data_IF_153442270552
#
_entry.id   IF_153442270552
#
_cell.length_a   1.000
_cell.length_b   1.000
_cell.length_c   1.000
_cell.angle_alpha   90.00
_cell.angle_beta   90.00
_cell.angle_gamma   90.00
#
_symmetry.space_group_name_H-M   'P 1'
#
loop_
_entity.id
_entity.type
_entity.pdbx_description
1 polymer ?
#
# COMPACT_ATOMS: atom_id res chain seq x y z
N UNK A 1 7.08 25.08 7.71
CA UNK A 1 7.51 24.31 9.39
C UNK A 1 5.90 23.88 9.38
N UNK A 2 5.86 22.62 9.97
CA UNK A 2 6.35 21.08 9.81
C UNK A 2 5.85 20.49 9.60
N UNK A 3 5.47 19.52 8.84
CA UNK A 3 5.03 18.16 8.78
C UNK A 3 4.91 17.42 10.32
N UNK A 4 3.73 17.10 10.50
CA UNK A 4 3.16 16.16 11.25
C UNK A 4 3.89 16.64 13.31
N UNK A 5 3.02 17.87 13.62
CA UNK A 5 3.21 17.96 15.28
C UNK A 5 2.38 16.71 16.41
N UNK A 6 2.55 15.18 15.57
CA UNK A 6 2.00 14.39 16.12
C UNK A 6 3.28 13.71 17.32
N UNK A 7 2.65 13.94 18.41
CA UNK A 7 3.34 13.01 19.48
C UNK A 7 4.39 12.14 18.87
N UNK A 8 5.61 11.83 19.14
CA UNK A 8 6.40 10.69 19.20
C UNK A 8 5.97 9.40 19.91
N UNK A 9 6.11 8.50 19.43
CA UNK A 9 5.54 7.13 19.78
C UNK A 9 6.53 6.51 21.17
N UNK A 10 5.78 6.12 21.39
CA UNK A 10 6.42 5.35 22.91
C UNK A 10 7.17 4.07 22.93
N UNK A 11 8.40 4.38 23.70
CA UNK A 11 9.82 3.66 23.88
C UNK A 11 9.27 2.84 24.91
N UNK A 12 9.49 1.82 24.65
CA UNK A 12 9.68 0.31 25.42
C UNK A 12 10.81 0.79 26.28
N UNK A 13 10.80 -0.50 27.57
CA UNK A 13 12.12 -0.43 28.57
C UNK A 13 13.48 -1.01 27.48
N UNK A 14 13.45 -1.73 26.81
CA UNK A 14 14.49 -2.29 25.15
C UNK A 14 14.82 -1.14 25.23
N UNK A 15 13.94 -0.01 24.13
CA UNK A 15 14.13 1.19 23.33
C UNK A 15 14.82 1.79 24.24
N UNK A 16 14.77 2.38 25.93
CA UNK A 16 15.42 2.90 26.65
C UNK A 16 16.54 2.50 26.78
N UNK A 17 16.73 0.91 26.85
CA UNK A 17 17.98 0.44 27.16
C UNK A 17 18.63 0.67 26.25
N UNK A 18 18.65 0.09 24.68
CA UNK A 18 19.58 0.04 23.60
C UNK A 18 19.73 1.58 23.35
N UNK A 19 19.11 2.78 23.30
CA UNK A 19 19.31 3.99 23.46
C UNK A 19 20.78 4.42 24.45
N UNK A 20 20.54 3.65 25.38
CA UNK A 20 21.66 4.82 26.39
C UNK A 20 22.57 3.69 25.74
N UNK A 21 22.92 2.31 25.75
CA UNK A 21 24.25 1.74 25.06
C UNK A 21 24.39 1.88 23.43
N UNK A 22 23.52 2.76 22.93
CA UNK A 22 24.29 3.84 21.74
C UNK A 22 25.14 4.97 22.37
N UNK A 23 24.66 5.63 23.32
CA UNK A 23 24.95 6.85 23.83
C UNK A 23 26.65 6.55 24.47
N UNK A 24 26.65 5.64 25.21
CA UNK A 24 27.81 4.95 25.93
C UNK A 24 28.36 4.53 24.68
N UNK A 25 28.12 3.89 23.45
CA UNK A 25 29.01 3.70 22.49
C UNK A 25 29.66 4.79 22.00
N UNK A 26 28.81 5.89 21.54
CA UNK A 26 28.94 7.01 21.08
C UNK A 26 30.38 8.02 22.13
N UNK A 27 29.91 8.02 23.13
CA UNK A 27 30.87 8.43 23.96
C UNK A 27 32.25 8.02 24.19
N UNK A 28 32.40 6.52 24.12
CA UNK A 28 33.72 5.71 23.74
C UNK A 28 34.33 5.59 22.41
N UNK A 29 33.20 5.73 21.87
CA UNK A 29 34.23 5.58 20.07
C UNK A 29 33.01 6.99 19.29
N UNK A 30 33.58 8.03 20.05
CA UNK A 30 33.18 9.09 19.08
C UNK A 30 33.37 8.97 17.35
N UNK A 31 34.45 8.51 16.88
CA UNK A 31 34.89 8.30 15.61
C UNK A 31 34.52 6.76 15.01
N UNK A 32 34.06 6.07 15.73
CA UNK A 32 33.99 4.85 15.23
C UNK A 32 32.38 4.41 14.70
N UNK A 33 32.47 3.96 13.30
CA UNK A 33 31.10 3.92 12.55
C UNK A 33 30.25 2.44 13.36
N UNK A 34 29.14 2.59 13.96
CA UNK A 34 28.87 1.54 14.69
C UNK A 34 27.79 1.00 13.99
N UNK A 35 28.64 -0.75 13.53
CA UNK A 35 27.64 -1.41 12.22
C UNK A 35 26.25 -1.65 12.88
N UNK A 36 24.94 -1.21 12.74
CA UNK A 36 23.63 -1.43 13.34
C UNK A 36 23.86 -3.02 13.75
N UNK A 37 24.09 -4.40 13.11
CA UNK A 37 24.00 -5.38 12.99
C UNK A 37 24.69 -6.00 14.33
N UNK A 38 25.83 -5.07 14.23
CA UNK A 38 26.72 -6.37 15.82
C UNK A 38 26.24 -5.62 16.63
N UNK A 39 26.28 -4.44 16.47
CA UNK A 39 25.64 -3.09 17.68
C UNK A 39 24.41 -3.84 18.25
N UNK A 40 23.56 -4.27 17.43
CA UNK A 40 21.59 -4.88 17.46
C UNK A 40 22.16 -6.28 18.17
N UNK A 41 23.38 -7.11 17.98
CA UNK A 41 23.39 -8.54 18.64
C UNK A 41 24.15 -8.21 20.25
N UNK A 42 25.13 -7.56 20.04
CA UNK A 42 25.40 -7.19 21.18
C UNK A 42 24.80 -6.14 22.60
N UNK A 43 23.71 -5.59 22.41
CA UNK A 43 22.93 -5.28 22.63
C UNK A 43 21.76 -6.12 23.55
N UNK A 44 21.39 -7.50 22.55
CA UNK A 44 20.19 -8.13 22.71
C UNK A 44 20.65 -9.03 23.64
N UNK A 45 22.57 -9.57 23.67
CA UNK A 45 23.13 -9.71 24.88
C UNK A 45 22.77 -9.72 26.11
N UNK A 46 23.55 -8.18 26.25
CA UNK A 46 23.58 -7.61 27.33
C UNK A 46 22.43 -7.07 28.01
N UNK A 47 21.15 -7.04 27.36
CA UNK A 47 19.63 -7.32 27.47
C UNK A 47 19.50 -8.52 28.46
N UNK A 48 19.62 -9.38 27.75
CA UNK A 48 18.92 -10.89 28.26
C UNK A 48 19.81 -11.00 29.76
N UNK A 49 21.49 -11.14 29.45
CA UNK A 49 22.47 -11.35 30.67
C UNK A 49 21.62 -10.10 32.17
N UNK A 50 21.26 -9.03 31.91
CA UNK A 50 21.48 -7.80 32.73
C UNK A 50 20.15 -8.53 33.83
N UNK A 51 20.32 -8.30 35.20
CA UNK A 51 19.42 -8.37 36.22
C UNK A 51 18.01 -8.04 36.23
N UNK A 52 17.20 -8.51 36.30
CA UNK A 52 15.68 -8.15 36.95
C UNK A 52 15.70 -6.36 37.77
N UNK A 53 16.65 -6.22 38.34
CA UNK A 53 17.11 -4.92 39.17
C UNK A 53 17.54 -3.80 38.11
N UNK A 54 18.78 -4.02 37.08
CA UNK A 54 18.80 -3.01 36.30
C UNK A 54 18.17 -3.01 35.17
N UNK A 55 17.24 -3.81 35.15
CA UNK A 55 16.55 -3.71 34.15
C UNK A 55 14.87 -3.01 34.50
N UNK A 56 14.88 -2.70 35.78
CA UNK A 56 13.56 -2.19 36.68
C UNK A 56 13.81 -0.55 36.31
N UNK A 57 14.89 0.06 36.17
CA UNK A 57 15.32 0.94 35.50
C UNK A 57 14.63 1.52 34.43
N UNK A 58 14.54 0.79 33.51
CA UNK A 58 13.89 0.43 32.02
C UNK A 58 12.67 0.47 32.09
N UNK A 59 12.45 0.08 32.53
CA UNK A 59 10.35 -0.45 33.13
C UNK A 59 10.29 0.81 33.78
N UNK A 60 10.68 1.52 34.67
CA UNK A 60 10.40 2.59 35.02
C UNK A 60 10.03 3.65 33.86
N UNK A 61 11.24 3.91 32.99
CA UNK A 61 11.35 5.09 32.14
C UNK A 61 10.45 4.76 31.07
N UNK A 62 10.06 3.51 30.84
CA UNK A 62 9.18 2.91 29.84
C UNK A 62 7.98 3.33 30.06
N UNK A 63 7.36 2.87 31.48
CA UNK A 63 5.76 3.33 32.30
C UNK A 63 6.02 5.13 31.80
N UNK A 64 6.52 5.80 32.47
CA UNK A 64 6.89 7.26 32.38
C UNK A 64 6.74 7.97 31.11
N UNK A 65 7.29 6.98 30.12
CA UNK A 65 7.16 7.00 28.51
C UNK A 65 5.79 7.21 27.88
N UNK A 66 4.80 5.98 28.40
CA UNK A 66 3.60 5.63 28.62
C UNK A 66 2.93 6.92 28.91
N UNK A 67 2.97 7.23 30.06
CA UNK A 67 1.74 8.27 30.31
C UNK A 67 2.61 9.74 29.55
N UNK A 68 3.63 10.05 29.13
CA UNK A 68 3.99 11.37 28.29
C UNK A 68 3.13 11.06 26.49
N UNK A 69 3.22 10.00 26.12
CA UNK A 69 2.39 9.78 25.08
C UNK A 69 1.12 9.88 24.95
N UNK A 70 0.78 9.27 26.25
CA UNK A 70 -0.91 9.08 25.87
C UNK A 70 -1.37 10.52 26.47
N UNK A 71 -0.39 11.35 27.42
CA UNK A 71 -1.07 13.02 27.35
C UNK A 71 -1.37 13.74 26.72
N UNK A 72 0.15 13.51 25.44
CA UNK A 72 0.74 14.27 24.36
C UNK A 72 -0.76 13.34 23.00
N UNK A 73 -0.79 12.49 23.14
CA UNK A 73 -1.72 12.07 21.98
C UNK A 73 -3.00 12.23 22.24
N UNK A 74 -3.35 12.57 23.74
CA UNK A 74 -4.83 12.94 24.07
C UNK A 74 -4.83 14.10 23.53
N UNK A 75 -4.18 15.05 23.74
CA UNK A 75 -3.80 16.56 23.64
C UNK A 75 -4.04 17.04 21.80
N UNK A 76 -3.55 16.30 21.87
CA UNK A 76 -3.12 15.96 19.67
C UNK A 76 -4.60 16.10 18.83
N UNK A 77 -5.12 14.24 19.51
CA UNK A 77 -6.21 14.10 19.04
C UNK A 77 -7.56 15.06 19.60
N UNK A 78 -7.23 15.77 20.56
CA UNK A 78 -8.56 16.81 20.59
C UNK A 78 -7.97 18.28 20.40
N UNK A 79 -6.88 18.86 19.76
CA UNK A 79 -6.72 19.69 18.78
C UNK A 79 -6.92 19.37 16.89
N UNK A 80 -6.48 18.02 16.99
CA UNK A 80 -6.12 17.66 15.14
C UNK A 80 -7.10 16.56 14.91
N UNK A 81 -8.50 16.77 14.93
CA UNK A 81 -9.74 15.45 15.12
C UNK A 81 -9.66 15.07 13.39
N UNK A 82 -8.90 15.62 12.69
CA UNK A 82 -8.66 15.69 11.25
C UNK A 82 -7.84 14.53 10.63
N UNK A 83 -6.49 14.58 11.30
CA UNK A 83 -5.00 14.13 10.95
C UNK A 83 -5.36 13.05 11.31
N UNK A 84 -6.20 11.92 11.64
CA UNK A 84 -6.29 10.42 11.82
C UNK A 84 -6.62 9.51 10.68
N UNK A 85 -7.01 10.63 9.23
CA UNK A 85 -7.40 10.02 8.04
C UNK A 85 -6.65 9.51 6.92
N UNK A 86 -5.19 9.75 7.19
CA UNK A 86 -3.89 8.91 6.60
C UNK A 86 -3.69 7.61 6.57
N UNK A 87 -4.38 6.69 7.05
CA UNK A 87 -4.53 5.25 7.01
C UNK A 87 -6.12 5.02 6.64
N UNK A 88 -6.31 4.92 5.24
CA UNK A 88 -7.70 4.26 4.72
C UNK A 88 -8.15 3.03 4.87
N UNK A 89 -8.53 3.03 5.95
CA UNK A 89 -8.80 1.80 6.53
C UNK A 89 -9.51 0.59 5.58
N UNK A 90 -8.59 -0.82 5.08
CA UNK A 90 -9.28 -1.34 4.05
C UNK A 90 -10.95 -1.74 3.99
N UNK A 91 -11.51 -1.09 3.50
CA UNK A 91 -13.12 -1.49 3.16
C UNK A 91 -13.56 -2.93 3.58
N UNK A 92 -13.95 -3.43 4.30
CA UNK A 92 -14.17 -4.95 4.43
C UNK A 92 -15.17 -5.13 2.83
N UNK A 93 -14.76 -5.76 2.34
CA UNK A 93 -15.62 -5.96 0.70
C UNK A 93 -16.75 -7.05 1.35
N UNK A 94 -18.42 -6.76 1.25
CA UNK A 94 -19.06 -7.20 1.04
C UNK A 94 -19.19 -9.10 0.71
N UNK A 95 -19.32 -10.27 1.44
CA UNK A 95 -18.88 -11.48 0.95
C UNK A 95 -20.44 -11.52 -0.10
N UNK A 96 -21.30 -11.47 -0.27
CA UNK A 96 -22.50 -11.16 -0.86
C UNK A 96 -22.46 -10.38 -2.66
N UNK A 97 -21.42 -9.55 -1.96
CA UNK A 97 -21.02 -8.57 -3.43
C UNK A 97 -20.27 -9.54 -5.04
N UNK A 98 -20.94 -9.07 -5.86
CA UNK A 98 -20.10 -10.10 -7.30
C UNK A 98 -19.07 -9.59 -7.45
N UNK A 99 -18.13 -10.82 -7.55
CA UNK A 99 -16.36 -10.34 -8.05
C UNK A 99 -16.73 -9.61 -9.01
N UNK A 100 -15.58 -8.83 -8.83
CA UNK A 100 -14.90 -8.11 -9.87
C UNK A 100 -14.99 -8.45 -11.22
N UNK A 101 -15.04 -8.41 -12.33
CA UNK A 101 -14.97 -8.99 -13.78
C UNK A 101 -13.36 -8.83 -13.91
N UNK A 102 -12.37 -9.79 -14.48
CA UNK A 102 -11.28 -9.86 -14.66
C UNK A 102 -11.14 -9.13 -15.86
N UNK A 103 -9.69 -8.51 -16.01
CA UNK A 103 -9.14 -7.82 -17.48
C UNK A 103 -8.75 -8.95 -18.31
N UNK A 104 -8.43 -8.54 -19.70
CA UNK A 104 -7.72 -9.88 -20.75
C UNK A 104 -6.25 -10.01 -20.23
N UNK A 105 -5.52 -9.74 -19.65
CA UNK A 105 -4.37 -9.41 -18.35
C UNK A 105 -4.88 -10.44 -17.60
N UNK A 106 -5.87 -10.26 -16.87
CA UNK A 106 -6.08 -11.69 -15.74
C UNK A 106 -6.20 -12.67 -16.54
N UNK A 107 -7.25 -12.87 -17.31
CA UNK A 107 -7.20 -14.18 -17.96
C UNK A 107 -6.36 -14.65 -18.68
N UNK A 108 -5.41 -13.94 -19.02
CA UNK A 108 -4.07 -14.57 -19.57
C UNK A 108 -2.91 -14.82 -18.76
N UNK A 109 -3.06 -14.16 -17.52
CA UNK A 109 -2.31 -14.98 -16.33
C UNK A 109 -3.12 -16.54 -15.15
N UNK A 110 -4.36 -16.38 -15.72
CA UNK A 110 -4.82 -17.65 -15.31
C UNK A 110 -4.55 -18.73 -16.17
N UNK A 111 -4.53 -18.44 -17.64
CA UNK A 111 -3.72 -19.40 -18.22
C UNK A 111 -2.58 -19.79 -18.04
N UNK A 112 -1.70 -18.62 -18.07
CA UNK A 112 -0.17 -18.89 -18.28
C UNK A 112 0.61 -19.36 -16.86
N UNK A 113 -0.05 -18.88 -15.87
CA UNK A 113 0.76 -19.21 -14.80
C UNK A 113 0.98 -20.25 -14.16
N UNK A 114 0.25 -21.57 -14.82
CA UNK A 114 0.41 -22.76 -14.52
C UNK A 114 2.20 -23.22 -15.15
N UNK A 115 1.91 -23.02 -16.39
CA UNK A 115 3.13 -22.61 -17.26
C UNK A 115 4.35 -22.64 -17.19
N UNK A 116 4.30 -21.56 -16.84
CA UNK A 116 5.33 -20.43 -16.19
C UNK A 116 6.19 -21.29 -14.61
N UNK A 117 4.75 -21.53 -14.10
CA UNK A 117 5.26 -22.18 -12.54
C UNK A 117 5.57 -23.74 -12.82
N UNK A 118 5.30 -24.49 -14.05
CA UNK A 118 5.75 -25.57 -14.39
C UNK A 118 7.06 -25.69 -15.22
N UNK A 119 7.48 -24.20 -15.78
CA UNK A 119 8.69 -24.40 -16.31
C UNK A 119 10.05 -23.67 -15.10
N UNK A 120 9.50 -23.29 -14.12
CA UNK A 120 10.24 -22.66 -12.87
C UNK A 120 9.41 -23.26 -11.44
N UNK A 121 9.71 -24.93 -10.99
CA UNK A 121 8.91 -24.60 -9.90
C UNK A 121 9.58 -24.12 -8.62
N UNK A 122 10.70 -23.90 -8.63
CA UNK A 122 11.25 -22.80 -7.41
C UNK A 122 11.03 -21.45 -7.83
N UNK A 123 10.94 -21.26 -8.73
CA UNK A 123 10.04 -19.33 -8.92
C UNK A 123 9.13 -19.14 -7.55
N UNK A 124 9.15 -17.78 -6.92
CA UNK A 124 8.66 -17.32 -6.32
C UNK A 124 7.74 -16.95 -6.89
N UNK A 125 5.58 -16.20 -6.26
CA UNK A 125 5.10 -15.98 -6.71
C UNK A 125 5.26 -14.59 -7.61
N UNK A 126 6.52 -14.07 -7.07
CA UNK A 126 6.65 -12.42 -7.54
C UNK A 126 7.32 -12.63 -9.01
N UNK A 127 8.23 -13.64 -9.18
CA UNK A 127 9.27 -13.99 -10.21
C UNK A 127 7.83 -14.51 -11.59
N UNK A 128 7.15 -15.40 -10.93
CA UNK A 128 6.13 -15.84 -12.12
C UNK A 128 5.27 -14.49 -12.30
N UNK A 129 4.96 -13.58 -11.75
CA UNK A 129 3.72 -12.43 -12.19
C UNK A 129 5.07 -11.64 -13.23
N UNK A 130 6.24 -11.75 -13.17
CA UNK A 130 7.03 -10.66 -13.95
C UNK A 130 7.27 -11.63 -14.90
N UNK A 131 7.72 -12.46 -15.48
CA UNK A 131 7.50 -13.47 -16.41
C UNK A 131 6.19 -13.60 -17.03
N UNK A 132 5.11 -13.33 -16.63
CA UNK A 132 3.72 -13.34 -17.12
C UNK A 132 3.64 -11.66 -17.66
N UNK A 133 3.90 -11.01 -17.11
CA UNK A 133 3.95 -9.26 -17.75
C UNK A 133 5.01 -8.78 -18.94
N UNK A 134 6.10 -10.11 -18.80
CA UNK A 134 7.15 -10.04 -19.84
C UNK A 134 6.25 -10.63 -20.72
N UNK A 135 5.49 -12.04 -21.27
CA UNK A 135 5.06 -12.63 -22.26
C UNK A 135 3.46 -11.93 -22.08
N UNK A 136 2.92 -11.44 -21.72
CA UNK A 136 1.48 -10.22 -22.01
C UNK A 136 2.36 -9.75 -23.33
N UNK A 137 3.16 -8.65 -22.52
CA UNK A 137 4.20 -7.55 -23.80
C UNK A 137 4.00 -8.01 -25.32
N UNK A 138 4.99 -8.86 -24.77
CA UNK A 138 4.90 -10.01 -25.98
C UNK A 138 3.75 -10.79 -26.63
N UNK A 139 2.95 -10.79 -26.32
CA UNK A 139 2.10 -11.45 -27.20
C UNK A 139 1.51 -10.33 -28.56
N UNK A 140 1.16 -11.21 -29.33
CA UNK A 140 0.47 -10.53 -30.44
C UNK A 140 -0.87 -10.42 -30.31
N UNK A 141 -1.58 -8.91 -31.07
CA UNK A 141 -2.81 -8.64 -30.82
C UNK A 141 -3.78 -10.02 -31.29
N UNK A 142 -3.81 -10.70 -32.02
CA UNK A 142 -4.73 -11.86 -32.25
C UNK A 142 -4.63 -12.73 -30.85
N UNK A 143 -4.01 -12.59 -29.96
CA UNK A 143 -3.67 -13.18 -29.10
C UNK A 143 -3.92 -12.86 -27.65
N UNK A 144 -4.17 -11.40 -27.64
CA UNK A 144 -4.62 -10.01 -26.77
C UNK A 144 -5.81 -10.54 -26.93
N UNK A 145 -6.53 -10.36 -28.54
CA UNK A 145 -7.91 -9.81 -28.86
C UNK A 145 -8.94 -11.60 -28.54
N UNK A 146 -8.15 -12.68 -28.42
CA UNK A 146 -8.94 -13.63 -27.46
C UNK A 146 -9.21 -13.45 -26.20
N UNK A 147 -8.10 -12.93 -25.32
CA UNK A 147 -8.81 -12.68 -24.04
C UNK A 147 -9.19 -11.22 -23.88
N UNK A 148 -9.24 -10.15 -24.65
CA UNK A 148 -10.09 -9.01 -24.75
C UNK A 148 -11.65 -9.52 -24.71
N UNK A 149 -11.91 -10.39 -25.65
CA UNK A 149 -13.27 -11.14 -25.97
C UNK A 149 -13.67 -11.70 -24.69
N UNK A 150 -12.77 -12.35 -24.12
CA UNK A 150 -13.26 -12.96 -22.69
C UNK A 150 -13.50 -11.98 -21.25
N UNK A 151 -12.51 -10.83 -21.54
CA UNK A 151 -12.34 -10.45 -20.80
C UNK A 151 -13.97 -8.98 -20.52
N UNK A 152 -14.45 -9.00 -22.24
CA UNK A 152 -15.54 -8.12 -22.54
C UNK A 152 -17.25 -9.26 -21.76
N UNK A 153 -16.85 -10.27 -22.02
CA UNK A 153 -18.25 -11.24 -21.61
C UNK A 153 -18.21 -11.61 -19.86
N UNK A 154 -16.71 -11.02 -19.35
CA UNK A 154 -17.00 -11.40 -18.14
C UNK A 154 -17.08 -9.79 -17.29
N UNK A 155 -16.71 -8.96 -18.06
CA UNK A 155 -17.37 -7.53 -17.49
C UNK A 155 -18.81 -7.51 -17.57
N UNK A 156 -19.73 -8.09 -19.10
CA UNK A 156 -21.40 -8.32 -19.15
C UNK A 156 -21.43 -8.87 -18.23
N UNK A 157 -21.30 -9.80 -17.38
CA UNK A 157 -21.29 -10.90 -16.32
C UNK A 157 -21.47 -9.83 -15.70
N UNK A 158 -20.39 -9.81 -14.87
CA UNK A 158 -20.08 -8.56 -13.46
C UNK A 158 -21.47 -7.40 -13.87
N UNK A 159 -21.43 -6.74 -14.79
CA UNK A 159 -22.61 -5.33 -15.01
C UNK A 159 -24.20 -6.04 -14.59
N UNK A 160 -24.50 -7.34 -15.07
CA UNK A 160 -25.68 -8.15 -15.04
C UNK A 160 -25.80 -8.32 -13.40
N UNK A 161 -24.62 -9.23 -12.86
CA UNK A 161 -24.46 -9.64 -11.72
C UNK A 161 -24.98 -8.30 -10.60
N UNK A 162 -24.26 -7.34 -10.70
CA UNK A 162 -24.24 -6.20 -10.06
C UNK A 162 -25.40 -4.98 -10.42
N UNK A 163 -26.02 -5.16 -11.37
CA UNK A 163 -27.59 -4.86 -11.59
C UNK A 163 -28.43 -5.73 -10.58
N UNK A 164 -28.49 -6.86 -10.86
CA UNK A 164 -29.22 -7.73 -9.75
C UNK A 164 -28.96 -7.66 -8.12
N UNK A 165 -27.31 -7.61 -7.88
CA UNK A 165 -26.83 -7.25 -6.26
C UNK A 165 -27.63 -5.93 -6.18
N UNK A 166 -27.53 -4.96 -6.61
CA UNK A 166 -28.36 -3.70 -6.19
C UNK A 166 -29.21 -3.44 -6.65
N UNK A 167 -30.14 -4.15 -7.53
CA UNK A 167 -31.82 -4.34 -7.21
C UNK A 167 -32.21 -5.12 -6.14
N UNK A 168 -31.91 -6.41 -5.75
CA UNK A 168 -32.08 -6.63 -4.32
C UNK A 168 -31.41 -6.48 -3.15
N UNK A 169 -30.94 -5.24 -2.92
CA UNK A 169 -30.40 -4.05 -1.94
C UNK A 169 -31.50 -3.17 -2.01
N UNK A 170 -32.25 -3.02 -2.96
CA UNK A 170 -32.75 -1.89 -2.85
C UNK A 170 -34.64 -2.68 -2.40
N UNK A 171 -34.99 -3.92 -2.00
CA UNK A 171 -35.76 -4.42 -1.74
C UNK A 171 -36.04 -5.18 -0.35
N UNK A 172 -34.66 -5.27 0.19
CA UNK A 172 -34.28 -5.81 2.02
C UNK A 172 -33.53 -4.48 2.39
N UNK A 173 -33.87 -3.94 3.07
CA UNK A 173 -33.64 -2.68 3.77
C UNK A 173 -32.28 -3.13 4.60
N UNK A 174 -31.22 -1.57 3.60
CA UNK A 174 -30.69 -0.96 4.92
C UNK A 174 -29.83 0.32 4.45
N UNK A 175 -30.37 1.69 5.13
CA UNK A 175 -30.08 2.95 4.37
C UNK A 175 -28.55 3.27 4.36
N UNK A 176 -27.91 3.34 3.43
CA UNK A 176 -26.52 4.53 3.26
C UNK A 176 -25.73 4.17 2.10
N UNK A 177 -25.93 5.21 1.60
CA UNK A 177 -24.81 6.46 0.37
C UNK A 177 -24.93 5.92 -1.12
N UNK A 178 -26.06 6.86 -1.54
CA UNK A 178 -26.06 7.32 -2.84
C UNK A 178 -25.75 8.69 -3.26
N UNK A 179 -24.23 8.97 -4.03
CA UNK A 179 -24.60 10.29 -4.63
C UNK A 179 -22.76 10.56 -5.05
N UNK A 180 -22.60 10.86 -5.89
CA UNK A 180 -22.86 11.34 -7.59
C UNK A 180 -22.06 11.16 -8.45
N UNK A 181 -22.40 10.93 -9.76
CA UNK A 181 -22.29 11.18 -11.01
C UNK A 181 -22.54 12.38 -11.44
N UNK A 182 -21.83 13.13 -12.23
CA UNK A 182 -22.46 14.67 -13.23
C UNK A 182 -22.41 13.98 -14.42
N UNK A 183 -23.22 13.99 -15.43
CA UNK A 183 -23.47 13.96 -16.47
C UNK A 183 -24.26 15.71 -16.91
N UNK A 184 -23.44 15.80 -17.99
CA UNK A 184 -24.01 16.95 -18.73
C UNK A 184 -23.78 16.75 -20.35
N UNK A 185 -25.08 16.75 -21.01
CA UNK A 185 -24.76 16.36 -22.37
C UNK A 185 -25.76 17.46 -22.88
N UNK A 186 -25.45 17.47 -24.52
CA UNK A 186 -25.82 18.49 -25.47
C UNK A 186 -24.48 18.60 -26.77
N UNK A 187 -24.85 18.06 -28.36
CA UNK A 187 -25.78 17.40 -29.16
C UNK A 187 -25.16 18.18 -30.51
N UNK A 188 -24.62 17.13 -31.28
CA UNK A 188 -24.84 17.17 -32.96
C UNK A 188 -23.30 17.67 -33.83
N UNK A 189 -22.39 17.55 -34.27
CA UNK A 189 -22.86 17.35 -36.12
C UNK A 189 -21.76 17.04 -36.79
N UNK A 190 -21.73 15.89 -37.61
CA UNK A 190 -20.78 16.24 -38.90
C UNK A 190 -19.50 16.69 -38.95
N UNK A 191 -18.73 15.58 -39.11
CA UNK A 191 -18.21 15.05 -40.54
C UNK A 191 -17.01 15.22 -41.00
N UNK A 192 -16.10 14.39 -41.76
CA UNK A 192 -15.01 14.99 -42.41
C UNK A 192 -13.13 15.14 -41.67
N UNK A 193 -12.52 14.33 -42.12
CA UNK A 193 -10.90 14.45 -42.22
C UNK A 193 -10.29 15.26 -42.14
N UNK A 194 -9.32 15.50 -40.80
CA UNK A 194 -8.03 16.35 -42.21
C UNK A 194 -6.82 15.71 -41.18
N UNK A 195 -5.50 14.91 -41.21
CA UNK A 195 -4.32 14.98 -40.53
C UNK A 195 -4.33 16.12 -40.79
N UNK A 196 -2.84 16.35 -39.69
CA UNK A 196 -1.88 17.64 -39.22
C UNK A 196 -0.88 16.87 -38.68
N UNK A 197 0.30 16.68 -38.36
CA UNK A 197 1.72 16.61 -38.54
C UNK A 197 2.13 17.88 -37.37
N UNK A 198 2.55 17.87 -36.18
CA UNK A 198 2.92 18.88 -34.89
C UNK A 198 4.64 18.06 -34.68
N UNK A 199 5.38 18.54 -35.33
CA UNK A 199 6.68 18.31 -34.61
C UNK A 199 6.77 19.21 -33.22
N UNK A 200 6.93 18.16 -32.43
CA UNK A 200 8.42 18.61 -31.16
C UNK A 200 9.50 19.03 -31.10
N UNK A 201 9.94 20.16 -32.03
CA UNK A 201 11.42 20.19 -31.97
C UNK A 201 11.22 21.69 -30.73
N UNK A 202 12.63 21.66 -30.34
CA UNK A 202 13.12 22.39 -29.21
C UNK A 202 12.76 22.63 -27.53
N UNK A 203 13.74 22.09 -26.93
CA UNK A 203 14.68 22.88 -26.12
C UNK A 203 14.72 23.28 -25.52
N UNK A 204 14.81 23.22 -24.33
CA UNK A 204 15.46 24.43 -23.63
C UNK A 204 15.90 23.73 -22.07
N UNK A 205 17.66 23.59 -21.61
CA UNK A 205 18.39 23.22 -20.40
C UNK A 205 18.17 24.00 -19.30
N UNK A 206 18.12 23.90 -18.43
CA UNK A 206 18.96 24.42 -17.27
C UNK A 206 18.98 24.36 -15.80
N UNK A 207 20.28 23.67 -15.12
CA UNK A 207 20.59 23.90 -13.66
C UNK A 207 19.69 24.24 -12.41
N UNK A 208 19.60 23.40 -11.49
CA UNK A 208 20.72 23.56 -10.62
C UNK A 208 20.61 22.47 -9.48
#
# INVERSE_FOLDING_TARGET
>A
MGKDNKPRGRMSAYAYFVQTCREEHKQKHPNENVVFAEFSKKCSERWKNMSDKEKNRFHVMSEKDKKRYDGEMSRYKATNKGAEKGRRKKRVKDPDAPKRSLSAFFWFCNDERSKVKGQNPEATVGEVAKELGRRWNACTEDQKAKYEALALKDKARYEKEMKAYKGGKTTGGSKGGAKGGSSKSKKESSDEEEEEEEEDDDDDEDSD
#
